data_IF_919484266976
#
_entry.id   IF_919484266976
#
_cell.length_a   1.000
_cell.length_b   1.000
_cell.length_c   1.000
_cell.angle_alpha   90.00
_cell.angle_beta   90.00
_cell.angle_gamma   90.00
#
_symmetry.space_group_name_H-M   'P 1'
#
loop_
_entity.id
_entity.type
_entity.pdbx_description
1 polymer ?
#
# COMPACT_ATOMS: atom_id res chain seq x y z
N UNK A 1 75.39 -41.78 -68.96
CA UNK A 1 75.29 -41.72 -67.23
C UNK A 1 74.12 -41.06 -66.57
N UNK A 2 73.03 -41.28 -66.90
CA UNK A 2 72.00 -40.28 -66.26
C UNK A 2 71.53 -40.37 -64.61
N UNK A 3 71.31 -38.78 -64.11
CA UNK A 3 70.69 -38.55 -62.93
C UNK A 3 69.13 -38.40 -63.03
N UNK A 4 68.37 -39.62 -62.39
CA UNK A 4 67.00 -39.38 -62.31
C UNK A 4 66.58 -38.36 -60.79
N UNK A 5 66.18 -37.29 -61.32
CA UNK A 5 65.84 -36.14 -60.60
C UNK A 5 64.53 -36.94 -59.84
N UNK A 6 64.31 -36.77 -58.23
CA UNK A 6 62.75 -37.47 -58.10
C UNK A 6 61.97 -35.76 -57.74
N UNK A 7 60.98 -36.05 -57.67
CA UNK A 7 60.03 -34.87 -57.41
C UNK A 7 59.87 -34.60 -55.92
N UNK A 8 59.60 -33.23 -55.51
CA UNK A 8 59.21 -32.62 -54.09
C UNK A 8 57.87 -33.50 -53.33
N UNK A 9 57.99 -34.14 -52.67
CA UNK A 9 57.01 -33.95 -51.57
C UNK A 9 55.78 -33.32 -51.01
N UNK A 10 54.30 -32.92 -51.12
CA UNK A 10 53.92 -31.91 -50.74
C UNK A 10 53.55 -31.73 -49.77
N UNK A 11 54.22 -30.37 -48.77
CA UNK A 11 54.03 -30.07 -47.78
C UNK A 11 52.27 -30.16 -46.99
N UNK A 12 52.15 -30.45 -45.96
CA UNK A 12 51.11 -30.92 -45.38
C UNK A 12 50.69 -29.58 -44.30
N UNK A 13 49.90 -29.11 -45.13
CA UNK A 13 49.27 -27.44 -44.75
C UNK A 13 48.39 -27.77 -43.07
N UNK A 14 48.98 -27.97 -42.04
CA UNK A 14 48.17 -28.37 -41.20
C UNK A 14 47.07 -26.35 -40.60
N UNK A 15 45.92 -26.93 -41.00
CA UNK A 15 44.55 -26.00 -40.70
C UNK A 15 44.56 -26.06 -39.27
N UNK A 16 44.78 -24.96 -38.62
CA UNK A 16 44.63 -25.28 -37.31
C UNK A 16 42.89 -24.62 -36.84
N UNK A 17 42.50 -25.61 -36.69
CA UNK A 17 41.00 -24.95 -37.00
C UNK A 17 40.80 -24.52 -34.81
N UNK A 18 40.89 -23.03 -34.67
CA UNK A 18 40.44 -22.18 -33.44
C UNK A 18 38.98 -22.41 -33.43
N UNK A 19 38.49 -23.24 -32.60
CA UNK A 19 37.15 -23.33 -31.99
C UNK A 19 37.09 -21.69 -31.09
N UNK A 20 36.78 -20.93 -31.56
CA UNK A 20 36.32 -19.93 -30.66
C UNK A 20 34.51 -20.54 -30.00
N UNK A 21 35.07 -21.33 -28.80
CA UNK A 21 33.99 -21.67 -27.80
C UNK A 21 33.55 -20.22 -27.12
N UNK A 22 32.25 -19.45 -28.25
CA UNK A 22 31.56 -18.20 -27.31
C UNK A 22 30.18 -18.99 -26.00
N UNK A 23 31.28 -18.73 -25.38
CA UNK A 23 30.79 -19.05 -23.73
C UNK A 23 29.09 -18.09 -23.92
N UNK A 24 28.48 -18.50 -24.35
CA UNK A 24 26.78 -17.98 -24.07
C UNK A 24 27.18 -17.85 -22.49
N UNK A 25 27.78 -16.80 -21.34
CA UNK A 25 27.25 -16.78 -20.30
C UNK A 25 25.69 -15.75 -20.38
N UNK A 26 24.62 -16.83 -20.44
CA UNK A 26 23.14 -16.38 -19.73
C UNK A 26 23.72 -16.07 -18.16
N UNK A 27 24.33 -14.99 -18.04
CA UNK A 27 24.47 -14.51 -16.41
C UNK A 27 22.83 -14.05 -16.74
N UNK A 28 21.95 -14.37 -15.35
CA UNK A 28 21.26 -14.17 -14.65
C UNK A 28 22.07 -12.54 -14.06
N UNK A 29 21.61 -11.84 -14.80
CA UNK A 29 21.86 -10.50 -14.36
C UNK A 29 20.27 -9.84 -13.50
N UNK A 30 20.98 -10.11 -12.26
CA UNK A 30 19.65 -9.98 -11.04
C UNK A 30 19.47 -8.30 -11.18
N UNK A 31 18.21 -8.40 -11.66
CA UNK A 31 17.85 -6.46 -11.36
C UNK A 31 18.50 -5.91 -11.11
N UNK A 32 18.85 -4.89 -11.20
CA UNK A 32 19.65 -4.05 -10.32
C UNK A 32 18.04 -3.19 -9.60
N UNK A 33 18.36 -3.01 -8.18
CA UNK A 33 17.50 -2.41 -7.28
C UNK A 33 17.62 -0.87 -7.55
N UNK A 34 16.64 0.23 -8.39
CA UNK A 34 16.96 0.84 -8.50
C UNK A 34 16.95 2.10 -7.53
N UNK A 35 16.15 1.76 -6.05
CA UNK A 35 15.76 2.56 -4.96
C UNK A 35 15.79 1.51 -4.23
N UNK A 36 17.47 1.66 -3.63
CA UNK A 36 17.65 0.44 -2.19
C UNK A 36 16.90 0.90 -1.18
N UNK A 37 16.72 0.42 -0.29
CA UNK A 37 16.44 1.02 1.12
C UNK A 37 17.43 0.74 2.32
N UNK A 38 17.87 2.04 2.67
CA UNK A 38 16.70 2.87 3.54
C UNK A 38 17.52 4.33 1.96
N UNK A 39 15.77 4.77 1.73
CA UNK A 39 15.72 5.93 0.25
C UNK A 39 16.26 7.48 1.29
N UNK A 40 15.50 7.65 1.98
CA UNK A 40 15.46 8.80 3.28
C UNK A 40 14.66 9.85 2.27
N UNK A 41 13.71 9.87 1.67
CA UNK A 41 12.94 10.74 1.19
C UNK A 41 13.20 12.00 1.75
N UNK A 42 13.24 13.11 0.52
CA UNK A 42 12.63 14.33 1.32
C UNK A 42 11.29 14.36 1.05
N UNK A 43 10.77 14.43 1.98
CA UNK A 43 8.89 14.77 1.94
C UNK A 43 9.24 16.43 1.99
N UNK A 44 7.53 16.90 1.50
CA UNK A 44 7.23 18.33 1.76
C UNK A 44 8.02 19.50 2.70
N UNK A 45 7.79 20.01 2.55
CA UNK A 45 9.03 21.46 3.20
C UNK A 45 8.04 21.70 4.54
N UNK A 46 8.89 21.87 5.79
CA UNK A 46 7.79 21.75 7.14
C UNK A 46 7.47 19.97 7.52
N UNK A 47 7.60 19.51 7.13
CA UNK A 47 7.22 17.83 7.42
C UNK A 47 8.32 17.90 8.76
N UNK A 48 7.98 16.75 9.99
CA UNK A 48 8.90 16.58 10.80
C UNK A 48 9.23 14.79 10.32
N UNK A 49 10.16 13.94 11.14
CA UNK A 49 10.00 13.13 11.32
C UNK A 49 10.69 12.80 13.10
N UNK A 50 10.60 11.70 13.73
CA UNK A 50 11.10 11.24 15.03
C UNK A 50 12.74 12.18 14.77
N UNK A 51 13.11 13.14 16.01
CA UNK A 51 13.92 13.58 16.25
C UNK A 51 15.20 13.44 17.25
N UNK A 52 14.13 12.41 18.37
CA UNK A 52 15.12 12.33 19.97
C UNK A 52 15.93 11.09 19.09
N UNK A 53 16.01 10.23 18.63
CA UNK A 53 16.83 9.06 17.88
C UNK A 53 16.93 9.70 16.16
N UNK A 54 18.60 9.38 15.79
CA UNK A 54 19.09 9.09 14.49
C UNK A 54 18.28 8.59 13.68
N UNK A 55 18.48 9.03 12.67
CA UNK A 55 18.12 8.20 10.93
C UNK A 55 18.73 6.69 10.93
N UNK A 56 19.81 6.21 11.45
CA UNK A 56 19.89 4.87 11.32
C UNK A 56 19.25 3.72 12.40
N UNK A 57 19.30 4.54 13.51
CA UNK A 57 18.25 4.10 14.54
C UNK A 57 16.89 3.48 13.88
N UNK A 58 15.98 5.01 13.06
CA UNK A 58 14.92 4.75 12.86
C UNK A 58 14.91 3.36 11.72
N UNK A 59 15.70 3.58 10.96
CA UNK A 59 16.04 2.37 9.44
C UNK A 59 16.49 1.16 10.26
N UNK A 60 17.25 0.90 11.37
CA UNK A 60 17.13 -0.61 12.18
C UNK A 60 15.94 -0.77 12.81
N UNK A 61 15.09 -0.01 12.96
CA UNK A 61 13.78 -0.40 13.56
C UNK A 61 12.92 -0.97 12.96
N UNK A 62 12.47 -0.29 11.93
CA UNK A 62 12.01 -0.92 10.21
C UNK A 62 12.41 -2.04 10.04
N UNK A 63 13.85 -2.30 9.60
CA UNK A 63 14.11 -3.26 9.22
C UNK A 63 13.63 -4.49 10.45
N UNK A 64 13.92 -4.56 11.64
CA UNK A 64 14.18 -5.41 12.47
C UNK A 64 12.74 -5.71 12.78
N UNK A 65 11.24 -4.83 12.31
CA UNK A 65 9.80 -5.20 12.51
C UNK A 65 9.59 -5.67 10.96
N UNK A 66 10.61 -5.40 9.87
CA UNK A 66 10.04 -5.93 8.65
C UNK A 66 10.75 -7.39 8.63
N UNK A 67 11.79 -8.04 9.45
CA UNK A 67 11.89 -9.44 9.45
C UNK A 67 11.15 -10.36 9.90
N UNK A 68 10.53 -10.27 10.95
CA UNK A 68 9.98 -10.17 11.94
C UNK A 68 7.95 -10.51 10.80
N UNK A 69 7.96 -9.33 10.00
CA UNK A 69 6.65 -9.67 9.73
C UNK A 69 6.93 -10.31 8.32
N UNK A 70 7.93 -10.09 7.44
CA UNK A 70 8.11 -10.95 6.36
C UNK A 70 8.18 -12.19 7.15
N UNK A 71 8.66 -12.88 7.99
CA UNK A 71 8.77 -14.28 8.12
C UNK A 71 7.14 -14.97 8.56
N UNK A 72 6.49 -13.84 9.02
CA UNK A 72 5.29 -14.35 9.86
C UNK A 72 4.19 -14.40 8.76
N UNK A 73 4.59 -13.68 7.61
CA UNK A 73 3.19 -13.26 7.11
C UNK A 73 3.31 -13.42 5.53
N UNK A 74 4.52 -13.53 4.39
CA UNK A 74 4.87 -13.90 3.41
C UNK A 74 4.74 -15.66 3.39
N UNK A 75 4.13 -16.25 2.89
CA UNK A 75 3.99 -17.25 2.56
C UNK A 75 3.63 -17.87 1.50
N UNK A 76 4.24 -19.41 1.06
CA UNK A 76 4.29 -19.85 -0.41
C UNK A 76 2.37 -20.10 -0.92
N UNK A 77 2.43 -20.02 -1.68
CA UNK A 77 1.13 -19.94 -2.89
C UNK A 77 0.97 -21.65 -3.11
N UNK A 78 0.11 -21.78 -3.48
CA UNK A 78 -0.38 -23.37 -4.66
C UNK A 78 0.65 -23.60 -5.58
N UNK A 79 0.74 -22.59 -6.18
CA UNK A 79 2.20 -22.52 -7.21
C UNK A 79 3.62 -22.17 -6.83
N UNK A 80 4.55 -22.89 -7.23
CA UNK A 80 5.90 -23.10 -6.88
C UNK A 80 6.13 -21.53 -7.08
N UNK A 81 6.12 -20.54 -7.65
CA UNK A 81 6.21 -19.45 -8.02
C UNK A 81 5.39 -18.17 -7.16
N UNK A 82 4.54 -18.43 -6.45
CA UNK A 82 3.32 -18.01 -6.09
C UNK A 82 4.52 -17.55 -4.91
N UNK A 83 3.38 -16.81 -4.00
CA UNK A 83 3.63 -16.07 -2.14
C UNK A 83 2.43 -15.19 -2.02
N UNK A 84 1.59 -15.07 -1.06
CA UNK A 84 0.62 -14.34 -0.94
C UNK A 84 1.14 -13.94 0.89
N UNK A 85 0.20 -13.14 1.34
CA UNK A 85 0.24 -12.19 2.91
C UNK A 85 -0.82 -13.24 3.41
N UNK A 86 -0.29 -13.91 4.28
CA UNK A 86 -0.98 -14.68 5.62
C UNK A 86 -2.23 -14.03 6.34
N UNK A 87 -3.40 -14.27 5.60
CA UNK A 87 -4.94 -13.76 7.27
C UNK A 87 -4.97 -14.99 8.39
N UNK A 88 -4.25 -14.76 9.35
CA UNK A 88 -4.30 -15.20 10.49
C UNK A 88 -6.03 -15.75 11.16
N UNK A 89 -7.54 -15.70 10.20
CA UNK A 89 -8.63 -15.74 10.25
C UNK A 89 -8.97 -17.02 9.83
N UNK A 90 -9.60 -18.04 10.58
CA UNK A 90 -9.95 -18.98 9.87
C UNK A 90 -10.96 -18.97 9.14
N UNK A 91 -10.78 -19.94 7.82
CA UNK A 91 -11.92 -19.82 6.74
C UNK A 91 -11.47 -18.63 5.58
N UNK A 92 -10.06 -17.91 5.68
CA UNK A 92 -9.41 -17.04 4.80
C UNK A 92 -8.30 -17.32 5.14
N UNK A 93 -7.21 -17.48 3.63
CA UNK A 93 -6.11 -17.35 3.90
C UNK A 93 -5.50 -16.16 3.47
N UNK A 94 -6.14 -15.55 2.38
CA UNK A 94 -5.62 -14.23 1.90
C UNK A 94 -6.87 -13.20 1.88
N UNK A 95 -6.52 -11.95 1.48
CA UNK A 95 -7.38 -11.49 1.17
C UNK A 95 -6.74 -10.17 0.27
N UNK A 96 -7.41 -9.55 -0.93
CA UNK A 96 -6.93 -8.63 -1.56
C UNK A 96 -6.17 -7.21 -0.85
N UNK A 97 -6.95 -6.76 0.16
CA UNK A 97 -5.99 -5.72 1.19
C UNK A 97 -4.64 -6.23 1.48
N UNK A 98 -4.71 -7.60 1.88
CA UNK A 98 -3.32 -7.80 2.48
C UNK A 98 -2.17 -8.05 1.13
N UNK A 99 -2.66 -8.57 0.56
CA UNK A 99 -1.84 -8.61 -0.87
C UNK A 99 -1.24 -7.42 -1.50
N UNK A 100 -2.61 -6.36 -1.47
CA UNK A 100 -1.49 -4.85 -2.15
C UNK A 100 -0.90 -4.80 -0.86
N UNK A 101 -1.08 -4.75 0.51
CA UNK A 101 -0.09 -4.18 1.54
C UNK A 101 1.43 -4.98 1.21
N UNK A 102 1.58 -6.36 1.26
CA UNK A 102 2.45 -6.62 1.07
C UNK A 102 3.30 -6.81 -0.02
N UNK A 103 2.69 -5.96 -1.53
CA UNK A 103 3.20 -5.92 -2.54
C UNK A 103 4.04 -4.54 -1.90
N UNK A 104 3.06 -3.41 -1.83
CA UNK A 104 3.81 -2.49 -1.53
C UNK A 104 4.77 -2.50 -0.30
N UNK A 105 4.71 -2.94 0.73
CA UNK A 105 6.23 -3.34 1.09
C UNK A 105 6.86 -3.56 0.93
N UNK A 106 7.11 -4.92 0.24
CA UNK A 106 8.32 -5.56 -0.48
C UNK A 106 8.74 -4.95 -1.30
N UNK A 107 7.94 -3.72 -2.46
CA UNK A 107 8.71 -2.96 -3.16
C UNK A 107 9.58 -1.87 -2.43
N UNK A 108 9.01 -1.55 -1.21
CA UNK A 108 9.79 -0.20 -0.73
C UNK A 108 10.91 -0.94 0.66
N UNK A 109 10.81 -2.30 0.69
CA UNK A 109 12.38 -2.73 1.17
C UNK A 109 13.19 -3.67 0.46
N UNK A 110 13.21 -3.53 -0.53
CA UNK A 110 14.29 -3.78 -2.11
C UNK A 110 15.34 -3.73 -1.55
N UNK A 111 16.62 -3.95 -1.65
CA UNK A 111 18.08 -3.48 -1.17
C UNK A 111 18.42 -4.15 -0.19
N UNK A 112 17.33 -4.02 0.86
CA UNK A 112 17.30 -4.37 2.66
C UNK A 112 17.54 -6.03 2.14
N UNK A 113 16.00 -6.20 1.77
CA UNK A 113 15.89 -7.68 0.90
C UNK A 113 16.16 -8.24 0.05
N UNK A 114 17.56 -8.90 0.08
CA UNK A 114 17.94 -9.49 -1.43
C UNK A 114 16.84 -10.41 -2.27
N UNK A 115 16.10 -10.47 -1.50
CA UNK A 115 14.71 -11.79 -1.78
C UNK A 115 13.31 -10.66 -2.61
N UNK A 116 13.82 -9.69 -2.08
CA UNK A 116 12.48 -8.56 -2.48
C UNK A 116 11.64 -8.93 -3.77
N UNK A 117 12.73 -8.69 -4.37
CA UNK A 117 12.16 -8.63 -5.96
C UNK A 117 11.72 -10.86 -6.38
N UNK A 118 12.15 -11.47 -5.75
CA UNK A 118 11.24 -13.02 -5.71
C UNK A 118 10.19 -12.59 -5.49
N UNK A 119 10.24 -12.17 -4.04
CA UNK A 119 8.47 -12.21 -3.62
C UNK A 119 8.10 -11.06 -3.78
N UNK A 120 8.06 -10.13 -4.47
CA UNK A 120 7.08 -9.42 -5.20
C UNK A 120 6.59 -10.07 -6.18
N UNK A 121 7.33 -10.74 -7.08
CA UNK A 121 7.08 -11.11 -8.68
C UNK A 121 6.17 -12.71 -8.09
N UNK A 122 6.15 -13.48 -7.06
CA UNK A 122 5.75 -14.09 -6.61
C UNK A 122 3.90 -13.80 -5.83
N UNK A 123 4.17 -12.59 -5.14
CA UNK A 123 2.95 -11.66 -4.81
C UNK A 123 2.18 -11.60 -5.70
N UNK A 124 2.64 -11.11 -6.97
CA UNK A 124 1.99 -10.57 -8.56
C UNK A 124 1.05 -11.52 -9.03
N UNK A 125 2.19 -13.18 -9.51
CA UNK A 125 1.68 -13.75 -9.78
C UNK A 125 -0.04 -15.03 -8.97
N UNK A 126 0.69 -14.49 -7.73
CA UNK A 126 -0.66 -15.21 -6.75
C UNK A 126 -1.74 -13.94 -7.27
N UNK A 127 -1.71 -12.85 -7.24
CA UNK A 127 -2.79 -11.52 -7.60
C UNK A 127 -3.41 -12.07 -9.12
N UNK A 128 -2.32 -12.33 -9.85
CA UNK A 128 -2.91 -12.67 -11.56
C UNK A 128 -4.05 -13.75 -11.10
N UNK A 129 -3.64 -14.84 -10.49
CA UNK A 129 -4.06 -16.51 -10.05
C UNK A 129 -5.48 -16.34 -9.64
N UNK A 130 -6.02 -15.17 -8.97
CA UNK A 130 -7.02 -14.78 -8.38
C UNK A 130 -7.95 -13.90 -8.90
N UNK A 131 -8.35 -14.10 -10.00
CA UNK A 131 -8.98 -12.77 -10.80
C UNK A 131 -10.30 -12.41 -10.41
N UNK A 132 -11.17 -11.48 -10.14
CA UNK A 132 -12.57 -10.87 -9.73
C UNK A 132 -13.38 -11.50 -10.67
N UNK A 133 -14.59 -11.10 -10.56
CA UNK A 133 -15.43 -12.37 -11.77
C UNK A 133 -15.75 -10.83 -12.65
N UNK A 134 -15.78 -9.75 -12.31
CA UNK A 134 -16.32 -8.69 -13.62
C UNK A 134 -15.07 -8.03 -14.37
N UNK A 135 -13.76 -8.26 -13.92
CA UNK A 135 -12.32 -7.87 -14.36
C UNK A 135 -11.26 -9.26 -14.09
N UNK A 136 -10.46 -9.86 -15.06
CA UNK A 136 -9.01 -10.57 -15.22
C UNK A 136 -8.00 -9.61 -14.18
N UNK A 137 -8.32 -8.68 -14.19
CA UNK A 137 -7.12 -7.54 -13.84
C UNK A 137 -7.48 -6.64 -11.92
N UNK A 138 -8.68 -7.57 -11.75
CA UNK A 138 -8.75 -6.79 -10.25
C UNK A 138 -8.81 -8.33 -9.58
N UNK A 139 -8.89 -8.53 -8.53
CA UNK A 139 -8.28 -9.58 -7.55
C UNK A 139 -9.38 -9.83 -6.95
N UNK A 140 -10.20 -11.08 -7.14
CA UNK A 140 -11.23 -11.35 -6.15
C UNK A 140 -10.95 -11.37 -4.53
N UNK A 141 -11.71 -10.95 -3.56
CA UNK A 141 -11.55 -10.34 -2.33
C UNK A 141 -10.64 -11.19 -1.12
N UNK A 142 -10.82 -12.58 -1.35
CA UNK A 142 -10.58 -13.51 -0.40
C UNK A 142 -10.09 -14.82 -0.99
N UNK A 143 -9.30 -15.28 -0.45
CA UNK A 143 -9.03 -16.90 -1.05
C UNK A 143 -8.90 -17.81 0.27
N UNK A 144 -9.35 -19.20 0.23
CA UNK A 144 -9.38 -20.17 0.65
C UNK A 144 -8.12 -20.69 0.94
N UNK A 145 -7.92 -21.72 1.75
CA UNK A 145 -6.59 -22.58 2.08
C UNK A 145 -5.98 -23.47 0.66
N UNK A 146 -7.01 -24.04 0.36
CA UNK A 146 -7.17 -24.61 -0.60
C UNK A 146 -6.78 -23.76 -2.34
N UNK A 147 -6.55 -22.39 -1.86
CA UNK A 147 -5.86 -21.30 -2.94
C UNK A 147 -7.14 -21.29 -3.63
N UNK A 148 -8.33 -21.62 -3.43
CA UNK A 148 -10.10 -21.16 -3.98
C UNK A 148 -10.27 -20.02 -3.79
N UNK A 149 -10.63 -19.24 -4.37
CA UNK A 149 -11.86 -18.13 -4.08
C UNK A 149 -12.54 -18.23 -3.69
N UNK A 150 -12.81 -17.66 -2.20
CA UNK A 150 -13.75 -17.84 -1.31
C UNK A 150 -15.30 -16.68 -2.04
N UNK A 151 -14.94 -15.94 -2.59
CA UNK A 151 -15.62 -14.72 -3.42
C UNK A 151 -15.10 -14.41 -4.31
N UNK A 152 -15.35 -13.89 -5.52
CA UNK A 152 -15.51 -13.25 -6.64
C UNK A 152 -15.63 -11.77 -6.89
N UNK A 153 -15.66 -11.36 -5.76
CA UNK A 153 -16.01 -9.61 -6.48
C UNK A 153 -14.35 -9.22 -5.90
N UNK A 154 -14.28 -8.27 -6.62
CA UNK A 154 -13.32 -7.36 -5.91
C UNK A 154 -13.24 -6.17 -5.13
N UNK A 155 -12.15 -6.44 -3.68
CA UNK A 155 -12.84 -4.70 -3.19
C UNK A 155 -11.25 -4.04 -3.12
N UNK A 156 -11.82 -2.49 -3.75
CA UNK A 156 -11.16 -1.40 -4.05
C UNK A 156 -9.72 -1.07 -3.31
N UNK A 157 -10.20 -1.09 -1.97
CA UNK A 157 -9.08 -0.71 -1.84
C UNK A 157 -7.77 -2.00 -1.60
N UNK A 158 -7.76 -3.09 -1.42
CA UNK A 158 -6.73 -4.17 -2.60
C UNK A 158 -6.66 -3.79 -3.77
N UNK A 159 -7.16 -3.79 -4.76
CA UNK A 159 -7.15 -3.34 -6.10
C UNK A 159 -6.01 -2.06 -5.87
N UNK A 160 -6.03 -1.20 -5.28
CA UNK A 160 -5.59 0.02 -5.35
C UNK A 160 -4.43 0.19 -4.98
N UNK A 161 -3.94 -0.65 -3.64
CA UNK A 161 -3.01 -0.96 -3.03
C UNK A 161 -1.93 -1.50 -4.49
N UNK A 162 -2.59 -2.89 -4.94
CA UNK A 162 -2.27 -3.62 -5.87
C UNK A 162 -1.30 -2.70 -6.82
N UNK A 163 -2.24 -1.91 -7.95
CA UNK A 163 -2.33 -1.31 -8.47
C UNK A 163 -0.61 -0.26 -8.27
N UNK A 164 -0.69 0.14 -7.15
CA UNK A 164 0.26 1.28 -6.76
C UNK A 164 1.61 0.74 -6.48
N UNK A 165 1.23 -0.09 -5.88
CA UNK A 165 3.20 -1.10 -5.75
C UNK A 165 3.36 -1.54 -7.24
N UNK A 166 2.44 -2.24 -8.20
CA UNK A 166 3.18 -1.95 -9.94
C UNK A 166 4.05 -0.74 -10.09
N UNK A 167 3.43 -0.05 -9.74
CA UNK A 167 4.37 1.94 -10.50
C UNK A 167 5.77 1.88 -9.07
N UNK A 168 5.49 1.39 -7.84
CA UNK A 168 6.82 0.89 -7.43
C UNK A 168 7.92 -0.10 -7.37
N UNK A 169 7.23 -1.14 -8.07
CA UNK A 169 8.06 -2.30 -8.93
C UNK A 169 8.63 -1.53 -10.29
N UNK A 170 7.57 -0.67 -10.71
CA UNK A 170 8.19 -0.03 -12.39
C UNK A 170 9.35 0.93 -11.76
N UNK A 171 9.95 1.53 -10.71
CA UNK A 171 10.41 2.71 -10.60
C UNK A 171 11.57 1.53 -9.88
N UNK A 172 11.59 0.29 -9.24
CA UNK A 172 12.31 0.14 -8.24
C UNK A 172 13.00 -0.83 -9.07
N UNK A 173 12.44 -1.90 -10.23
CA UNK A 173 13.20 -3.02 -11.38
C UNK A 173 13.09 -2.46 -12.69
N UNK A 174 12.63 -1.87 -13.02
CA UNK A 174 11.76 -1.36 -14.27
C UNK A 174 10.77 -2.43 -15.03
N UNK A 175 10.81 -2.18 -16.26
CA UNK A 175 9.32 -2.52 -16.83
C UNK A 175 9.89 -3.21 -18.17
N UNK A 176 11.15 -3.96 -18.39
CA UNK A 176 11.91 -4.77 -19.05
C UNK A 176 11.85 -6.12 -19.22
N UNK A 177 11.61 -6.62 -17.66
CA UNK A 177 11.78 -7.75 -17.60
C UNK A 177 10.61 -8.77 -18.04
N UNK A 178 10.45 -9.94 -17.10
CA UNK A 178 9.51 -10.74 -17.50
C UNK A 178 8.24 -10.56 -17.27
N UNK A 179 7.75 -9.32 -16.30
CA UNK A 179 6.93 -8.72 -15.64
C UNK A 179 7.12 -7.36 -16.15
N UNK A 180 5.81 -6.89 -17.55
CA UNK A 180 6.11 -5.41 -17.67
C UNK A 180 4.88 -4.53 -16.46
N UNK A 181 5.93 -4.21 -15.30
CA UNK A 181 4.75 -3.83 -14.33
C UNK A 181 4.87 -2.53 -14.75
N UNK A 182 5.13 -1.85 -15.18
CA UNK A 182 3.84 -0.70 -15.76
C UNK A 182 2.81 -0.87 -16.57
N UNK A 183 2.79 -1.30 -17.66
CA UNK A 183 1.94 -2.19 -18.39
C UNK A 183 1.00 -2.75 -17.38
N UNK A 184 0.80 -3.34 -16.28
CA UNK A 184 0.19 -3.81 -15.75
C UNK A 184 -0.76 -3.05 -14.75
N UNK A 185 0.40 -2.36 -14.07
CA UNK A 185 -0.41 -0.80 -13.41
C UNK A 185 -1.11 -0.23 -14.17
N UNK A 186 -1.32 0.15 -15.47
CA UNK A 186 -2.02 0.74 -15.94
C UNK A 186 -3.33 0.38 -16.55
N UNK A 187 -3.04 -1.42 -17.00
CA UNK A 187 -4.38 -2.04 -17.16
C UNK A 187 -5.02 -2.04 -15.85
N UNK A 188 -4.87 -2.20 -14.56
CA UNK A 188 -5.18 -2.43 -13.69
C UNK A 188 -5.89 -1.20 -13.29
N UNK A 189 -5.45 -0.03 -13.32
CA UNK A 189 -6.00 1.24 -12.66
C UNK A 189 -6.94 1.38 -13.92
N UNK A 190 -7.07 1.03 -15.29
CA UNK A 190 -7.80 1.01 -16.29
C UNK A 190 -9.24 0.37 -15.61
N UNK A 191 -9.19 -0.66 -14.85
CA UNK A 191 -10.10 -1.60 -14.74
C UNK A 191 -10.82 -0.98 -13.22
N UNK A 192 -9.97 -0.45 -12.45
CA UNK A 192 -10.24 0.66 -11.33
C UNK A 192 -11.23 1.46 -11.65
N UNK A 193 -10.56 2.34 -12.46
CA UNK A 193 -11.61 3.49 -13.16
C UNK A 193 -13.24 3.03 -13.95
N UNK A 194 -12.94 1.90 -14.35
CA UNK A 194 -14.23 1.43 -14.90
C UNK A 194 -15.09 0.98 -13.88
N UNK A 195 -14.69 -0.02 -13.27
CA UNK A 195 -15.50 -0.95 -12.03
C UNK A 195 -15.94 -0.04 -11.02
N UNK A 196 -14.73 0.28 -10.05
CA UNK A 196 -14.09 0.73 -8.81
C UNK A 196 -14.41 2.22 -8.14
N UNK A 197 -14.77 3.43 -9.17
CA UNK A 197 -14.74 4.47 -9.82
C UNK A 197 -16.12 4.49 -9.85
N UNK A 198 -17.12 5.56 -9.23
CA UNK A 198 -18.67 6.05 -9.54
C UNK A 198 -18.32 7.22 -10.65
N UNK A 199 -18.62 6.62 -12.06
CA UNK A 199 -18.63 7.71 -13.14
C UNK A 199 -19.10 9.12 -12.75
N UNK A 200 -20.45 9.02 -11.84
CA UNK A 200 -20.85 10.36 -12.01
C UNK A 200 -20.61 11.24 -10.41
N UNK A 201 -20.36 10.49 -9.63
CA UNK A 201 -19.34 11.00 -8.32
C UNK A 201 -17.90 11.31 -8.68
N UNK A 202 -17.71 10.67 -8.91
CA UNK A 202 -15.76 10.24 -9.32
C UNK A 202 -15.34 9.64 -7.38
N UNK A 203 -16.61 9.10 -6.77
CA UNK A 203 -16.46 8.68 -5.35
C UNK A 203 -15.49 7.54 -5.98
N UNK A 204 -15.49 6.79 -4.90
CA UNK A 204 -14.74 5.18 -4.73
C UNK A 204 -15.97 4.29 -4.36
N UNK A 205 -16.38 3.15 -4.76
CA UNK A 205 -17.12 1.94 -4.22
C UNK A 205 -16.68 1.20 -3.83
N UNK A 206 -17.88 0.39 -3.25
CA UNK A 206 -17.00 -0.61 -2.31
C UNK A 206 -16.30 -1.85 -2.85
N UNK A 207 -16.53 -1.96 -3.89
CA UNK A 207 -16.65 -3.44 -4.91
C UNK A 207 -16.71 -3.31 -5.81
N UNK A 208 -16.25 -3.98 -6.96
CA UNK A 208 -16.80 -3.73 -8.32
C UNK A 208 -17.85 -4.43 -8.82
N UNK A 209 -18.58 -4.92 -7.58
CA UNK A 209 -20.06 -5.57 -7.65
C UNK A 209 -21.29 -4.05 -7.40
N UNK A 210 -20.46 -2.92 -6.59
CA UNK A 210 -21.37 -1.91 -6.51
C UNK A 210 -21.65 -1.30 -7.58
N UNK A 211 -22.75 -1.45 -8.69
CA UNK A 211 -23.44 -1.22 -9.66
C UNK A 211 -24.21 -0.11 -9.60
N UNK A 212 -25.30 0.06 -10.72
CA UNK A 212 -26.09 1.38 -11.48
C UNK A 212 -27.35 0.79 -10.18
N UNK A 213 -27.69 -0.19 -10.29
CA UNK A 213 -28.71 -0.88 -9.49
C UNK A 213 -28.39 -1.15 -8.27
N UNK A 214 -27.28 -1.28 -7.72
CA UNK A 214 -27.31 -1.60 -6.19
C UNK A 214 -27.83 -0.61 -5.69
N UNK A 215 -28.10 -0.76 -4.39
CA UNK A 215 -27.97 0.16 -3.01
C UNK A 215 -27.01 0.71 -2.66
N UNK A 216 -25.65 0.73 -2.79
CA UNK A 216 -24.96 1.07 -2.08
C UNK A 216 -24.03 1.93 -3.55
N UNK A 217 -24.73 1.97 -4.47
CA UNK A 217 -23.96 2.70 -5.32
C UNK A 217 -23.16 3.78 -5.48
N UNK A 218 -23.89 4.67 -4.46
CA UNK A 218 -23.57 6.28 -3.73
C UNK A 218 -23.10 5.92 -2.33
N UNK A 219 -22.26 4.89 -1.93
CA UNK A 219 -22.00 4.92 -0.71
C UNK A 219 -20.32 4.45 -0.84
N UNK A 220 -19.51 4.67 -0.14
CA UNK A 220 -18.16 4.28 0.43
C UNK A 220 -17.67 3.82 1.49
N UNK A 221 -16.79 3.37 1.59
CA UNK A 221 -15.91 3.39 2.49
C UNK A 221 -14.56 4.32 2.66
N UNK A 222 -14.40 5.06 3.76
CA UNK A 222 -13.65 6.21 4.19
C UNK A 222 -12.19 5.87 3.48
N UNK A 223 -11.96 4.81 3.99
CA UNK A 223 -10.61 4.09 4.14
C UNK A 223 -10.08 4.07 2.22
N UNK A 224 -10.62 4.47 1.42
CA UNK A 224 -10.71 3.67 0.29
C UNK A 224 -10.12 5.21 -0.90
N UNK A 225 -10.54 6.36 0.29
CA UNK A 225 -9.96 7.57 -0.43
C UNK A 225 -7.87 7.99 -0.54
N UNK A 226 -7.60 7.23 -1.50
CA UNK A 226 -5.87 7.46 -1.49
C UNK A 226 -5.23 8.06 -2.01
N UNK A 227 -5.65 9.70 -1.82
CA UNK A 227 -5.42 10.65 -2.90
C UNK A 227 -3.72 10.68 -3.25
N UNK A 228 -3.10 10.04 -2.82
CA UNK A 228 -1.38 9.75 -2.74
C UNK A 228 -1.16 8.68 -4.22
N UNK A 229 -2.13 8.10 -3.68
CA UNK A 229 -2.24 7.09 -4.87
C UNK A 229 -2.46 7.00 -5.92
N UNK A 230 -3.47 8.34 -6.19
CA UNK A 230 -4.81 8.34 -7.40
C UNK A 230 -3.57 9.77 -8.21
N UNK A 231 -2.89 10.45 -7.24
CA UNK A 231 -1.96 11.22 -7.76
C UNK A 231 -0.83 10.55 -8.49
N UNK A 232 -0.24 9.29 -8.20
CA UNK A 232 0.43 8.47 -9.23
C UNK A 232 -0.55 7.95 -10.13
N UNK A 233 -1.88 7.78 -10.11
CA UNK A 233 -2.79 7.43 -11.02
C UNK A 233 -2.77 8.10 -12.38
N UNK A 234 -2.81 9.67 -11.87
CA UNK A 234 -3.11 10.60 -12.69
C UNK A 234 -1.55 10.89 -13.86
N UNK A 235 -0.36 10.58 -13.17
CA UNK A 235 1.04 10.65 -13.40
C UNK A 235 1.00 9.80 -14.38
N UNK A 236 0.73 8.23 -13.94
CA UNK A 236 0.97 7.22 -15.17
C UNK A 236 -0.06 7.19 -16.31
N UNK A 237 -1.51 7.86 -16.12
CA UNK A 237 -2.75 7.45 -17.19
C UNK A 237 -2.97 8.77 -17.88
N UNK A 238 -3.24 10.24 -16.80
CA UNK A 238 -2.91 11.02 -18.36
C UNK A 238 -4.69 11.81 -18.65
N UNK A 239 -5.17 10.49 -17.98
CA UNK A 239 -6.54 10.58 -18.35
C UNK A 239 -7.00 12.12 -17.78
N UNK A 240 -6.72 12.69 -16.60
CA UNK A 240 -7.54 13.60 -15.56
C UNK A 240 -8.68 13.05 -14.99
N UNK A 241 -8.91 11.41 -15.01
CA UNK A 241 -10.38 11.05 -14.58
C UNK A 241 -9.99 11.19 -12.67
N UNK A 242 -8.72 10.77 -12.80
CA UNK A 242 -8.00 10.27 -11.00
C UNK A 242 -7.84 12.23 -10.38
N UNK A 243 -7.34 12.74 -11.14
CA UNK A 243 -7.88 14.26 -10.65
C UNK A 243 -9.15 15.08 -10.50
N UNK A 244 -10.02 14.11 -11.13
CA UNK A 244 -11.70 14.66 -10.31
C UNK A 244 -11.91 13.98 -9.73
N UNK A 245 -11.40 12.14 -9.44
CA UNK A 245 -11.25 11.81 -8.04
C UNK A 245 -10.88 12.20 -7.17
N UNK A 246 -10.43 13.09 -6.75
CA UNK A 246 -8.99 13.71 -5.97
C UNK A 246 -10.03 14.49 -5.72
N UNK A 247 -10.18 15.69 -6.51
CA UNK A 247 -11.09 16.86 -6.25
C UNK A 247 -12.70 16.35 -5.39
N UNK A 248 -12.95 15.51 -5.96
CA UNK A 248 -14.10 15.50 -5.36
C UNK A 248 -14.31 14.34 -4.11
N UNK A 249 -13.58 13.88 -4.01
CA UNK A 249 -13.55 12.77 -2.72
C UNK A 249 -12.99 14.37 -1.30
N UNK A 250 -11.94 15.45 -1.68
CA UNK A 250 -11.61 16.28 -0.62
C UNK A 250 -12.31 17.43 -0.26
N UNK A 251 -13.97 17.59 -1.42
CA UNK A 251 -14.94 18.33 -1.04
C UNK A 251 -15.76 17.21 -0.49
N UNK A 252 -15.85 15.94 -0.39
CA UNK A 252 -16.84 15.17 0.36
C UNK A 252 -16.24 14.99 1.96
N UNK A 253 -14.95 14.82 2.26
CA UNK A 253 -13.92 14.59 2.99
C UNK A 253 -14.72 16.06 4.10
N UNK A 254 -14.28 16.87 3.14
CA UNK A 254 -14.41 18.46 4.22
C UNK A 254 -15.83 18.36 4.50
N UNK A 255 -16.68 18.24 3.85
CA UNK A 255 -18.21 18.07 4.19
C UNK A 255 -18.25 17.33 5.37
N UNK A 256 -18.14 16.83 5.51
CA UNK A 256 -18.10 15.37 6.48
C UNK A 256 -17.50 15.94 7.73
N UNK A 257 -16.19 16.17 7.45
CA UNK A 257 -15.77 16.57 8.38
C UNK A 257 -16.72 18.03 9.73
N UNK A 258 -16.63 18.96 9.06
CA UNK A 258 -17.59 20.25 9.08
C UNK A 258 -19.21 20.20 9.62
N UNK A 259 -19.94 18.76 8.71
CA UNK A 259 -21.05 18.46 9.34
C UNK A 259 -21.34 17.97 10.64
N UNK A 260 -20.52 16.69 10.58
CA UNK A 260 -20.41 15.70 11.79
C UNK A 260 -19.50 15.40 12.94
N UNK A 261 -18.25 15.88 12.74
CA UNK A 261 -17.34 16.22 13.29
C UNK A 261 -16.63 17.50 13.12
N UNK A 262 -17.50 18.33 13.42
CA UNK A 262 -16.76 20.00 13.71
C UNK A 262 -15.45 19.97 14.59
N UNK A 263 -15.12 19.40 15.80
CA UNK A 263 -14.24 19.35 16.91
C UNK A 263 -13.10 18.35 17.06
N UNK A 264 -13.78 17.35 16.13
CA UNK A 264 -12.76 16.09 16.13
C UNK A 264 -12.19 16.07 14.80
N UNK A 265 -12.69 16.62 13.70
CA UNK A 265 -12.61 16.55 12.42
C UNK A 265 -12.15 14.74 11.90
N UNK A 266 -12.91 14.36 12.50
CA UNK A 266 -12.81 12.42 12.06
C UNK A 266 -13.89 12.19 10.56
N UNK A 267 -14.04 11.03 10.37
CA UNK A 267 -14.96 10.73 9.17
C UNK A 267 -15.53 9.07 9.59
N UNK A 268 -16.30 8.63 9.49
CA UNK A 268 -17.27 7.50 9.74
C UNK A 268 -16.33 6.53 8.74
N UNK A 269 -16.68 5.34 9.04
CA UNK A 269 -16.03 4.08 8.21
C UNK A 269 -16.66 4.07 7.02
N UNK A 270 -17.88 4.12 7.24
CA UNK A 270 -19.16 4.11 5.70
C UNK A 270 -19.70 5.62 5.58
N UNK A 271 -19.22 5.71 4.13
CA UNK A 271 -20.44 7.17 4.21
C UNK A 271 -21.34 6.97 3.40
N UNK A 272 -22.63 7.21 3.32
CA UNK A 272 -23.70 6.86 2.16
C UNK A 272 -24.48 8.25 1.71
N UNK A 273 -25.10 7.86 0.79
CA UNK A 273 -25.58 9.26 -0.71
C UNK A 273 -24.99 10.32 -0.42
N UNK A 274 -23.45 9.33 -1.42
CA UNK A 274 -22.85 11.01 -2.01
C UNK A 274 -23.62 11.86 -3.13
N UNK A 275 -24.60 11.00 -3.61
CA UNK A 275 -25.18 11.71 -4.55
C UNK A 275 -25.89 12.85 -4.37
N UNK A 276 -26.34 12.91 -2.84
CA UNK A 276 -27.63 13.88 -2.62
C UNK A 276 -26.62 14.61 -1.17
N UNK A 277 -27.11 13.90 -0.27
CA UNK A 277 -26.52 14.62 1.24
C UNK A 277 -26.08 13.43 1.79
N UNK A 278 -24.42 13.53 1.62
CA UNK A 278 -23.61 12.37 1.78
C UNK A 278 -23.52 12.34 3.56
N UNK A 279 -23.43 11.33 4.18
CA UNK A 279 -23.83 10.93 5.88
C UNK A 279 -23.16 10.07 6.10
N UNK A 280 -22.42 9.69 7.91
CA UNK A 280 -22.27 8.75 8.05
C UNK A 280 -23.44 7.48 7.84
N UNK A 281 -22.77 6.34 7.86
CA UNK A 281 -23.82 4.93 7.70
C UNK A 281 -24.86 4.88 9.07
N UNK A 282 -25.94 4.09 8.84
CA UNK A 282 -26.54 3.95 10.01
C UNK A 282 -25.85 2.77 10.68
N UNK A 283 -26.03 1.97 11.89
CA UNK A 283 -25.58 1.04 12.95
C UNK A 283 -25.92 -0.45 11.56
N UNK A 284 -24.80 -1.25 11.91
CA UNK A 284 -25.10 -2.62 10.87
C UNK A 284 -25.75 -2.30 9.87
N UNK A 285 -24.74 -1.55 9.00
CA UNK A 285 -25.44 -1.49 7.07
C UNK A 285 -24.26 -2.24 6.73
N UNK A 286 -23.16 -2.61 7.16
CA UNK A 286 -22.29 -3.59 6.35
C UNK A 286 -21.42 -4.14 7.23
N UNK A 287 -20.73 -4.03 8.10
CA UNK A 287 -19.45 -5.03 9.21
C UNK A 287 -20.19 -4.91 10.72
N UNK A 288 -20.77 -3.85 10.90
CA UNK A 288 -20.97 -3.44 12.54
C UNK A 288 -21.36 -2.47 13.39
N UNK A 289 -22.26 -2.39 14.53
CA UNK A 289 -22.85 -1.18 15.24
C UNK A 289 -21.84 -0.40 14.81
N UNK A 290 -21.04 0.12 14.44
CA UNK A 290 -20.51 1.13 14.89
C UNK A 290 -19.70 1.87 12.87
N UNK A 291 -20.51 1.19 11.72
CA UNK A 291 -20.19 1.85 10.71
C UNK A 291 -20.39 3.20 10.47
N UNK A 292 -20.94 4.27 11.08
CA UNK A 292 -20.98 5.40 11.12
C UNK A 292 -20.01 6.07 11.92
N UNK A 293 -19.20 5.29 12.67
CA UNK A 293 -18.34 5.93 13.30
C UNK A 293 -16.92 5.71 12.98
N UNK A 294 -15.44 6.90 13.78
CA UNK A 294 -14.44 6.43 13.47
C UNK A 294 -13.78 5.40 13.91
N UNK A 295 -13.94 4.25 13.07
CA UNK A 295 -13.44 2.74 13.60
C UNK A 295 -12.39 2.15 12.60
N UNK A 296 -12.37 0.53 12.33
CA UNK A 296 -11.45 0.15 11.67
C UNK A 296 -11.36 0.13 10.53
N UNK A 297 -12.44 0.70 9.98
CA UNK A 297 -11.84 1.51 8.38
C UNK A 297 -11.36 2.72 8.68
N UNK A 298 -12.16 4.06 9.01
CA UNK A 298 -11.87 5.05 8.97
C UNK A 298 -10.40 5.16 9.42
N UNK A 299 -9.75 4.57 10.77
CA UNK A 299 -8.67 4.50 11.28
C UNK A 299 -7.63 4.76 10.43
N UNK A 300 -7.41 4.15 9.32
CA UNK A 300 -6.49 4.69 8.17
C UNK A 300 -6.33 5.67 7.45
N UNK A 301 -7.75 6.62 7.80
CA UNK A 301 -7.71 7.85 6.79
C UNK A 301 -6.41 9.08 7.20
N UNK A 302 -5.61 9.24 8.59
CA UNK A 302 -4.92 10.00 8.97
C UNK A 302 -3.80 9.68 8.00
N UNK A 303 -3.60 8.00 7.71
CA UNK A 303 -2.29 7.66 7.27
C UNK A 303 -2.27 8.10 5.28
N UNK A 304 -3.26 7.82 5.42
CA UNK A 304 -3.57 7.88 3.83
C UNK A 304 -3.80 8.91 3.27
N UNK A 305 -4.47 10.11 3.93
CA UNK A 305 -4.36 11.64 3.65
C UNK A 305 -3.15 12.21 3.96
N UNK A 306 -2.38 11.82 5.34
CA UNK A 306 -1.26 12.85 5.49
C UNK A 306 -0.18 12.56 4.56
N UNK A 307 -0.42 11.34 3.54
CA UNK A 307 1.14 10.50 2.93
C UNK A 307 0.52 11.66 1.45
N UNK A 308 -0.37 12.03 1.18
CA UNK A 308 -0.84 13.21 0.30
C UNK A 308 -0.18 14.37 0.12
N UNK A 309 -0.35 14.62 1.58
CA UNK A 309 1.21 16.01 2.11
C UNK A 309 2.45 15.24 1.89
N UNK A 310 2.66 15.04 2.39
CA UNK A 310 4.24 14.20 2.69
C UNK A 310 5.10 14.57 1.44
N UNK A 311 4.33 13.60 0.28
CA UNK A 311 4.69 12.98 -0.72
C UNK A 311 4.35 14.41 -2.44
N UNK A 312 3.00 15.14 -2.09
CA UNK A 312 2.87 15.84 -2.85
C UNK A 312 2.71 17.83 -2.52
N UNK A 313 2.71 17.67 -1.52
CA UNK A 313 2.83 18.87 -0.42
C UNK A 313 1.62 19.86 -0.67
N UNK A 314 0.05 18.88 -0.68
CA UNK A 314 -1.36 19.65 -1.36
C UNK A 314 -1.68 19.63 -0.11
N UNK A 315 -2.11 20.96 0.27
CA UNK A 315 -2.48 21.73 1.63
C UNK A 315 -3.69 21.36 1.96
N UNK A 316 -4.49 20.71 1.03
CA UNK A 316 -6.04 20.03 1.68
C UNK A 316 -5.94 18.79 2.33
N UNK A 317 -4.69 18.00 2.45
CA UNK A 317 -4.31 17.00 3.02
C UNK A 317 -3.89 17.81 4.31
N UNK A 318 -3.47 18.59 4.19
CA UNK A 318 -2.33 19.15 5.95
C UNK A 318 -3.77 19.71 6.53
N UNK A 319 -4.40 20.57 5.99
CA UNK A 319 -6.10 21.17 6.46
C UNK A 319 -7.01 20.19 7.02
N UNK A 320 -6.74 19.03 6.46
CA UNK A 320 -7.88 17.98 7.34
C UNK A 320 -7.48 17.00 7.84
N UNK A 321 -6.17 16.76 7.89
CA UNK A 321 -5.22 15.97 9.43
C UNK A 321 -4.93 16.88 10.49
N UNK A 322 -4.26 18.29 10.37
CA UNK A 322 -4.59 19.21 11.61
C UNK A 322 -5.54 18.98 12.60
N UNK A 323 -6.98 19.28 12.00
CA UNK A 323 -7.77 19.34 13.39
C UNK A 323 -8.03 17.97 14.18
N UNK A 324 -7.76 17.01 13.00
CA UNK A 324 -7.37 15.36 14.02
C UNK A 324 -6.04 15.20 15.03
N UNK A 325 -5.21 15.83 14.46
CA UNK A 325 -3.85 15.86 15.19
C UNK A 325 -4.09 16.56 16.65
N UNK A 326 -4.80 17.62 16.71
CA UNK A 326 -4.92 18.77 17.92
C UNK A 326 -6.13 18.18 18.35
N UNK A 327 -7.22 16.89 18.24
CA UNK A 327 -7.90 16.61 18.83
C UNK A 327 -7.61 15.55 19.34
N UNK A 328 -6.62 14.43 18.87
CA UNK A 328 -6.40 13.23 19.24
C UNK A 328 -4.85 13.84 20.33
N UNK A 329 -4.40 14.54 20.43
CA UNK A 329 -3.39 15.04 21.46
C UNK A 329 -4.08 15.69 22.77
N UNK A 330 -5.30 16.43 22.83
CA UNK A 330 -6.09 16.84 23.50
C UNK A 330 -6.66 15.75 24.12
N UNK A 331 -7.05 15.19 23.51
CA UNK A 331 -8.21 13.72 24.12
C UNK A 331 -7.38 12.88 24.72
N UNK A 332 -6.47 12.63 24.76
CA UNK A 332 -5.33 11.55 25.06
C UNK A 332 -4.59 12.36 26.10
N UNK A 333 -4.60 13.79 26.24
CA UNK A 333 -3.39 14.76 27.52
C UNK A 333 -2.48 14.08 26.73
N UNK A 334 -1.83 14.13 25.47
CA UNK A 334 -0.92 13.75 24.74
C UNK A 334 0.29 12.37 25.65
N UNK A 335 -0.82 11.66 26.31
CA UNK A 335 -0.52 10.17 26.03
C UNK A 335 -0.51 9.06 25.02
N UNK A 336 0.01 8.76 24.13
CA UNK A 336 -0.46 7.59 23.32
C UNK A 336 -1.11 6.45 23.98
N UNK A 337 -0.67 6.64 25.30
CA UNK A 337 -1.47 5.16 25.89
C UNK A 337 -3.13 5.16 26.11
N UNK A 338 -3.66 6.44 26.01
CA UNK A 338 -5.08 7.07 26.30
C UNK A 338 -5.70 6.73 24.73
N UNK A 339 -4.94 6.20 23.34
CA UNK A 339 -5.83 5.87 22.21
C UNK A 339 -6.52 4.69 22.08
N UNK A 340 -7.63 5.03 21.93
CA UNK A 340 -9.30 4.16 21.77
C UNK A 340 -9.27 3.25 20.34
N UNK A 341 -9.63 2.24 20.52
CA UNK A 341 -9.99 1.42 20.04
C UNK A 341 -11.16 1.92 19.23
N UNK A 342 -11.33 3.27 18.59
CA UNK A 342 -12.52 3.31 17.74
C UNK A 342 -13.15 4.97 18.66
N UNK A 343 -13.80 5.81 18.15
CA UNK A 343 -14.47 6.84 18.52
C UNK A 343 -15.98 6.84 17.30
N UNK A 344 -16.68 7.80 18.18
CA UNK A 344 -17.82 8.20 17.61
C UNK A 344 -17.19 9.97 16.76
N UNK A 345 -18.29 10.00 16.22
CA UNK A 345 -17.71 11.44 15.21
C UNK A 345 -17.22 12.73 16.09
N UNK A 346 -18.03 12.60 17.31
CA UNK A 346 -17.94 13.45 18.33
C UNK A 346 -16.90 13.89 19.21
N UNK A 347 -15.84 12.82 18.95
CA UNK A 347 -14.54 12.35 19.74
C UNK A 347 -14.97 11.89 20.84
N UNK A 348 -15.60 11.32 21.11
CA UNK A 348 -15.27 9.94 22.54
C UNK A 348 -15.07 9.02 21.89
N UNK A 349 -14.47 8.40 23.38
CA UNK A 349 -14.47 6.89 23.10
C UNK A 349 -15.38 5.83 22.79
N UNK A 350 -15.27 4.90 22.06
CA UNK A 350 -16.58 4.17 22.10
C UNK A 350 -16.75 3.13 23.07
N UNK A 351 -17.35 3.19 23.72
CA UNK A 351 -17.68 2.39 25.21
C UNK A 351 -17.31 1.09 24.80
N UNK A 352 -16.06 0.64 26.10
CA UNK A 352 -16.19 -1.27 25.91
C UNK A 352 -15.35 -1.10 24.99
N UNK A 353 -14.33 -0.61 24.68
CA UNK A 353 -13.18 -0.42 23.22
C UNK A 353 -11.62 -0.48 24.41
N UNK A 354 -10.82 -1.48 23.60
CA UNK A 354 -9.46 -1.21 24.20
C UNK A 354 -8.75 0.00 23.39
N UNK A 355 -7.54 -0.19 24.35
CA UNK A 355 -6.33 0.69 23.50
C UNK A 355 -5.38 -0.32 23.33
N UNK A 356 -4.51 0.43 22.62
CA UNK A 356 -3.39 -0.26 22.33
C UNK A 356 -3.40 -0.59 21.02
N UNK A 357 -4.32 -0.38 19.97
CA UNK A 357 -4.82 -0.94 18.53
C UNK A 357 -3.96 -0.10 17.35
N UNK A 358 -3.09 -1.06 17.12
CA UNK A 358 -1.55 -0.22 16.34
C UNK A 358 -2.29 0.09 15.26
N UNK A 359 -3.19 -0.54 14.58
CA UNK A 359 -4.28 -0.37 13.65
C UNK A 359 -4.59 1.49 13.82
N UNK A 360 -4.64 2.09 14.75
CA UNK A 360 -5.44 3.51 15.03
C UNK A 360 -4.25 4.50 15.44
N UNK A 361 -3.45 3.81 16.32
CA UNK A 361 -2.09 4.55 15.97
C UNK A 361 -1.17 4.91 15.79
N UNK A 362 -0.53 3.88 14.85
CA UNK A 362 0.38 4.02 13.71
C UNK A 362 -0.19 5.19 12.74
N UNK A 363 -1.29 5.17 12.18
CA UNK A 363 -1.74 6.97 11.82
C UNK A 363 -1.92 7.89 12.32
N UNK A 364 -1.78 7.70 13.22
CA UNK A 364 -1.73 9.04 13.92
C UNK A 364 -0.27 9.32 13.87
N UNK A 365 0.71 8.26 14.25
CA UNK A 365 2.20 8.98 14.00
C UNK A 365 2.17 9.32 12.40
N UNK A 366 1.76 8.91 11.59
CA UNK A 366 2.11 9.20 9.99
C UNK A 366 1.35 10.78 10.05
N UNK A 367 0.13 11.24 10.62
CA UNK A 367 -0.58 12.43 10.55
C UNK A 367 0.07 13.56 11.45
N UNK A 368 0.51 13.05 12.23
CA UNK A 368 1.27 14.28 13.29
C UNK A 368 2.34 14.67 12.38
N UNK A 369 3.67 14.18 11.43
CA UNK A 369 4.52 14.94 10.52
C UNK A 369 4.05 15.97 9.69
N UNK A 370 3.02 16.23 9.32
CA UNK A 370 2.66 17.34 8.79
C UNK A 370 2.82 18.71 9.03
N UNK A 371 3.46 18.87 10.93
CA UNK A 371 3.60 20.29 10.90
C UNK A 371 4.67 19.76 12.20
N UNK A 372 5.18 20.69 12.31
CA UNK A 372 6.25 21.14 13.90
C UNK A 372 5.89 21.03 14.56
N UNK A 373 4.49 21.76 15.18
CA UNK A 373 4.08 21.42 16.48
C UNK A 373 3.66 20.40 16.90
N UNK A 374 3.64 19.13 16.22
CA UNK A 374 3.57 18.18 16.58
C UNK A 374 4.79 17.08 16.84
N UNK A 375 6.01 18.09 16.92
CA UNK A 375 7.07 17.05 17.56
C UNK A 375 7.22 16.28 18.65
N UNK A 376 6.86 16.84 20.07
CA UNK A 376 6.81 16.47 21.03
C UNK A 376 5.77 14.74 20.81
N UNK A 377 4.61 14.90 20.28
CA UNK A 377 3.88 13.80 20.16
C UNK A 377 3.84 12.87 19.38
N UNK A 378 4.51 13.52 18.16
CA UNK A 378 5.51 12.43 17.45
C UNK A 378 6.16 11.66 17.88
N UNK A 379 7.06 12.13 18.67
CA UNK A 379 8.18 11.05 19.07
C UNK A 379 7.71 10.30 20.39
N UNK A 380 6.90 10.47 20.98
CA UNK A 380 6.04 9.89 22.00
C UNK A 380 5.09 8.38 21.31
N UNK A 381 4.33 9.11 20.48
CA UNK A 381 3.63 7.75 19.26
C UNK A 381 4.89 6.68 19.03
N UNK A 382 5.61 7.41 18.30
CA UNK A 382 6.82 6.48 17.55
C UNK A 382 7.83 5.97 18.61
N UNK A 383 8.03 6.43 19.84
CA UNK A 383 8.40 5.14 21.25
C UNK A 383 7.38 4.35 21.58
N UNK A 384 5.97 4.74 21.61
CA UNK A 384 5.17 3.64 21.67
C UNK A 384 4.84 2.42 21.15
N UNK A 385 4.83 3.26 19.51
CA UNK A 385 4.29 2.45 18.28
C UNK A 385 5.81 1.46 18.31
N UNK A 386 7.05 1.50 18.70
CA UNK A 386 8.19 0.67 18.45
C UNK A 386 7.88 0.04 19.72
N UNK A 387 7.68 -0.42 20.70
CA UNK A 387 7.54 -1.23 21.86
C UNK A 387 6.43 -2.39 21.49
N UNK A 388 5.99 -2.30 21.16
CA UNK A 388 5.12 -3.35 20.88
C UNK A 388 5.37 -4.41 20.02
N UNK A 389 5.38 -5.73 20.10
CA UNK A 389 6.14 -6.88 19.70
C UNK A 389 5.24 -7.38 19.07
N UNK A 390 5.48 -7.65 17.69
CA UNK A 390 4.75 -8.65 16.21
C UNK A 390 3.79 -9.49 17.16
N UNK A 391 4.43 -10.34 17.48
CA UNK A 391 3.65 -11.79 18.30
C UNK A 391 2.30 -11.55 19.30
N UNK A 392 2.32 -10.28 19.34
CA UNK A 392 1.00 -9.87 20.50
C UNK A 392 0.26 -9.31 19.73
N UNK A 393 0.29 -8.94 18.47
CA UNK A 393 -1.02 -8.23 17.68
C UNK A 393 -1.25 -8.91 16.37
N UNK A 394 -2.55 -9.08 15.78
CA UNK A 394 -2.82 -9.94 14.76
C UNK A 394 -2.26 -9.08 13.33
N UNK A 395 -2.54 -9.25 12.42
CA UNK A 395 -1.99 -9.29 11.03
C UNK A 395 -2.56 -7.76 10.74
N UNK A 396 -3.95 -7.28 11.07
CA UNK A 396 -4.08 -5.70 10.55
C UNK A 396 -3.29 -5.01 11.30
N UNK A 397 -3.15 -4.95 12.90
CA UNK A 397 -2.48 -3.95 13.39
C UNK A 397 -1.03 -3.99 12.72
N UNK A 398 -0.47 -4.95 12.62
CA UNK A 398 1.28 -5.42 12.54
C UNK A 398 1.30 -4.71 10.95
N UNK A 399 0.82 -5.06 10.01
CA UNK A 399 0.69 -4.70 9.17
C UNK A 399 0.53 -3.18 8.57
N UNK A 400 -0.27 -2.46 9.50
CA UNK A 400 -0.66 -0.80 9.32
C UNK A 400 0.67 -0.40 9.97
N UNK A 401 0.99 -0.97 11.14
CA UNK A 401 2.31 -0.13 11.90
C UNK A 401 3.39 -0.31 10.70
N UNK A 402 3.73 -1.99 10.22
CA UNK A 402 4.84 -1.84 9.36
C UNK A 402 4.94 -0.77 7.74
N UNK A 403 3.65 -0.37 7.34
CA UNK A 403 3.89 0.34 6.38
C UNK A 403 3.96 2.09 6.72
N UNK A 404 3.23 2.37 7.98
CA UNK A 404 3.24 3.58 8.73
C UNK A 404 4.89 3.46 9.00
N UNK A 405 5.71 2.60 9.68
CA UNK A 405 6.84 2.82 10.04
C UNK A 405 7.87 3.03 8.89
N UNK A 406 7.57 2.76 7.69
CA UNK A 406 8.19 2.84 6.49
C UNK A 406 8.39 4.70 6.03
N UNK A 407 7.21 4.74 6.11
CA UNK A 407 6.77 6.76 5.84
C UNK A 407 7.41 7.46 7.09
N UNK A 408 7.07 7.30 8.16
CA UNK A 408 7.58 8.04 9.20
C UNK A 408 9.40 8.23 9.35
N UNK A 409 9.88 6.97 9.13
CA UNK A 409 11.26 6.84 8.78
C UNK A 409 11.78 7.71 7.75
N UNK A 410 11.03 8.20 6.69
CA UNK A 410 11.70 8.84 5.33
C UNK A 410 11.73 8.00 4.47
N UNK A 411 11.31 6.43 4.33
CA UNK A 411 11.55 5.70 3.35
C UNK A 411 10.41 5.34 2.19
N UNK A 412 9.19 5.92 2.38
CA UNK A 412 8.27 6.11 1.43
C UNK A 412 8.32 7.07 0.22
N UNK A 413 8.66 6.21 -1.00
CA UNK A 413 9.05 7.43 -2.11
C UNK A 413 7.60 7.27 -3.04
N UNK A 414 7.32 7.62 -3.87
CA UNK A 414 6.49 8.02 -4.97
C UNK A 414 6.41 7.09 -5.97
N UNK A 415 5.44 6.13 -6.26
CA UNK A 415 5.52 5.57 -7.36
C UNK A 415 5.13 6.16 -8.93
N UNK A 416 6.03 7.14 -9.09
CA UNK A 416 6.27 8.48 -10.18
C UNK A 416 7.31 8.40 -10.90
#
# INVERSE_FOLDING_TARGET
MMLKRFPPTPSCVRYSLLLFLILLTNGLHAQAVLRPFPQHCRYTAGTIKPNHINQQQLDRQVTSFYDQWKHRYIKPGCDKNQFYVWFEKPGKECVSERQGYGMVITALMAGYDKQAKNIYDGLYNYYKSHPAKTSPYLMAWAQLKNCKNHDRDAATDGDMDIAYSLLLADKQWGSKGHINYLQEARIAMAAIMHYEINPKTFSVLLSDGSDGDSEDYYDMRASDFMPANFKAFESASKTGKWQKAIDNNYRLFNYLQKTYSPDAGLVPDFIRRINTKARPAQPNYMESKYDGYYNYNACRVPWRIATDYLLYGDKRAKGFVSPINQWIRQTTDGNPDNISAGYTLEGNDIKGRYFEALSFIAPFTVSAMVDKSNQQWLNKVWDYLIAFKLKDYDYYDNTIKMLDMIIVSGNYWKGQ
#
